data_IF_347670170604
#
_entry.id   IF_347670170604
#
_cell.length_a   1.000
_cell.length_b   1.000
_cell.length_c   1.000
_cell.angle_alpha   90.00
_cell.angle_beta   90.00
_cell.angle_gamma   90.00
#
_symmetry.space_group_name_H-M   'P 1'
#
loop_
_entity.id
_entity.type
_entity.pdbx_description
1 polymer ?
#
# COMPACT_ATOMS: atom_id res chain seq x y z
N UNK A 1 14.76 -2.56 -26.35
CA UNK A 1 13.54 -2.17 -24.45
C UNK A 1 14.20 -3.04 -23.73
N UNK A 2 13.81 -3.91 -23.77
CA UNK A 2 13.91 -4.94 -23.06
C UNK A 2 15.37 -4.83 -21.96
N UNK A 3 16.63 -5.09 -22.50
CA UNK A 3 17.75 -4.60 -22.02
C UNK A 3 18.03 -3.18 -21.66
N UNK A 4 17.47 -2.19 -21.89
CA UNK A 4 17.19 -1.11 -21.59
C UNK A 4 16.37 -0.75 -20.32
N UNK A 5 15.25 -1.28 -20.06
CA UNK A 5 14.49 -1.44 -19.04
C UNK A 5 15.10 -2.57 -17.84
N UNK A 6 15.67 -3.61 -18.08
CA UNK A 6 16.98 -4.36 -17.71
C UNK A 6 17.87 -3.55 -16.92
N UNK A 7 18.49 -3.11 -17.80
CA UNK A 7 19.80 -2.09 -17.17
C UNK A 7 19.64 -0.80 -15.90
N UNK A 8 18.11 -0.35 -16.31
CA UNK A 8 17.60 0.40 -15.45
C UNK A 8 17.29 -0.13 -14.29
N UNK A 9 16.58 -1.33 -14.09
CA UNK A 9 15.95 -2.07 -13.23
C UNK A 9 17.03 -2.17 -11.86
N UNK A 10 18.33 -2.99 -12.91
CA UNK A 10 19.71 -3.25 -12.06
C UNK A 10 20.30 -1.88 -11.77
N UNK A 11 20.61 -1.07 -12.37
CA UNK A 11 20.86 0.19 -11.74
C UNK A 11 20.06 1.02 -10.55
N UNK A 12 18.60 0.77 -10.53
CA UNK A 12 17.95 0.71 -9.45
C UNK A 12 17.82 0.06 -8.53
N UNK A 13 18.11 -1.50 -8.53
CA UNK A 13 18.93 -2.29 -7.44
C UNK A 13 19.86 -1.83 -6.64
N UNK A 14 21.13 -1.33 -7.62
CA UNK A 14 22.00 -0.98 -7.06
C UNK A 14 22.15 0.08 -6.15
N UNK A 15 21.46 1.57 -6.83
CA UNK A 15 21.44 2.28 -6.06
C UNK A 15 20.48 2.60 -4.94
N UNK A 16 19.61 1.21 -4.51
CA UNK A 16 19.21 0.65 -3.72
C UNK A 16 19.75 0.07 -2.32
N UNK A 17 20.72 -0.49 -2.87
CA UNK A 17 22.35 -1.50 -2.41
C UNK A 17 23.30 0.15 -1.87
N UNK A 18 23.13 0.90 -2.30
CA UNK A 18 23.61 2.24 -2.08
C UNK A 18 23.22 3.09 -0.56
N UNK A 19 22.14 3.28 -0.89
CA UNK A 19 21.30 3.97 0.12
C UNK A 19 20.98 3.48 1.29
N UNK A 20 21.00 1.75 1.24
CA UNK A 20 20.76 1.28 2.51
C UNK A 20 21.90 1.07 3.20
N UNK A 21 23.11 0.87 2.59
CA UNK A 21 24.37 1.16 2.74
C UNK A 21 25.42 2.30 3.51
N UNK A 22 24.19 3.67 3.01
CA UNK A 22 24.95 4.86 3.23
C UNK A 22 24.96 5.03 4.83
N UNK A 23 26.79 5.79 4.75
CA UNK A 23 27.13 6.20 5.88
C UNK A 23 27.63 7.30 6.21
N UNK A 24 27.79 8.20 6.86
CA UNK A 24 27.86 9.46 6.65
C UNK A 24 29.85 9.84 6.67
N UNK A 25 30.13 8.51 7.28
CA UNK A 25 31.81 8.99 6.84
C UNK A 25 32.17 8.47 5.70
N UNK A 26 31.95 7.99 4.82
CA UNK A 26 32.54 7.94 3.42
C UNK A 26 32.00 9.23 2.66
N UNK A 27 32.67 9.52 1.55
CA UNK A 27 33.34 10.48 0.77
C UNK A 27 32.20 10.76 -0.01
N UNK A 28 31.43 11.82 0.32
CA UNK A 28 30.64 12.10 -0.72
C UNK A 28 30.34 14.31 -0.96
N UNK A 29 29.72 14.95 -1.89
CA UNK A 29 29.97 15.82 -2.23
C UNK A 29 29.41 16.98 -1.06
N UNK A 30 29.02 16.05 -0.41
CA UNK A 30 28.31 16.60 1.31
C UNK A 30 29.75 16.67 2.39
N UNK A 31 30.10 15.77 2.42
CA UNK A 31 31.27 15.28 2.98
C UNK A 31 32.61 14.84 2.52
N UNK A 32 33.38 15.89 3.05
CA UNK A 32 35.18 16.39 2.19
C UNK A 32 35.97 15.60 2.76
N UNK A 33 35.53 15.83 4.24
CA UNK A 33 36.70 15.25 5.21
C UNK A 33 36.27 13.53 5.36
N UNK A 34 37.77 12.91 4.62
CA UNK A 34 37.07 11.36 4.40
C UNK A 34 38.53 10.88 5.23
N UNK A 35 38.56 9.66 5.73
CA UNK A 35 39.91 9.26 6.39
C UNK A 35 39.78 7.68 6.82
N UNK A 36 38.80 6.98 5.85
CA UNK A 36 38.34 6.00 6.70
C UNK A 36 38.23 4.69 5.34
N UNK A 37 38.45 3.35 5.75
CA UNK A 37 37.47 2.64 4.28
C UNK A 37 36.04 2.97 4.56
N UNK A 38 35.92 2.60 2.65
CA UNK A 38 34.23 2.94 2.55
C UNK A 38 33.48 1.97 3.17
N UNK A 39 32.65 2.41 3.34
CA UNK A 39 31.33 1.11 4.09
C UNK A 39 30.29 1.31 3.03
N UNK A 40 30.36 1.91 2.23
CA UNK A 40 28.88 2.14 1.31
C UNK A 40 29.34 0.60 0.53
N UNK A 41 28.21 -0.50 0.05
CA UNK A 41 28.19 -1.37 -1.31
C UNK A 41 28.68 -0.98 -1.89
N UNK A 42 27.96 0.47 -2.23
CA UNK A 42 28.11 0.75 -4.19
C UNK A 42 29.87 1.62 -4.55
N UNK A 43 30.30 1.23 -3.35
CA UNK A 43 32.06 1.68 -3.35
C UNK A 43 31.86 3.52 -3.39
N UNK A 44 32.97 4.22 -3.92
CA UNK A 44 32.61 5.57 -3.98
C UNK A 44 31.61 6.22 -4.49
N UNK A 45 31.37 5.76 -5.91
CA UNK A 45 30.27 6.26 -6.92
C UNK A 45 28.90 6.01 -6.09
N UNK A 46 28.54 4.82 -5.19
CA UNK A 46 27.54 4.66 -4.74
C UNK A 46 27.24 5.54 -3.58
N UNK A 47 28.14 5.66 -2.66
CA UNK A 47 28.18 7.15 -1.55
C UNK A 47 27.56 8.59 -1.95
N UNK A 48 28.47 8.62 -3.42
CA UNK A 48 27.73 10.23 -3.95
C UNK A 48 27.04 10.03 -4.39
N UNK A 49 26.45 8.84 -4.98
CA UNK A 49 25.19 8.90 -5.72
C UNK A 49 23.84 8.64 -4.36
N UNK A 50 24.40 8.32 -3.82
CA UNK A 50 22.85 7.94 -2.21
C UNK A 50 22.97 9.00 -1.78
N UNK A 51 24.32 9.79 -1.13
CA UNK A 51 24.24 11.10 -0.59
C UNK A 51 23.17 12.62 -1.41
N UNK A 52 23.16 12.14 -2.76
CA UNK A 52 22.35 13.52 -3.60
C UNK A 52 21.08 13.11 -3.47
N UNK A 53 20.54 11.82 -3.82
CA UNK A 53 18.43 12.01 -3.14
C UNK A 53 18.24 11.81 -1.89
N UNK A 54 19.18 11.55 -0.94
CA UNK A 54 19.56 11.67 0.53
C UNK A 54 19.24 13.55 0.91
N UNK A 55 20.05 13.98 0.18
CA UNK A 55 19.93 15.51 0.42
C UNK A 55 18.62 15.92 0.24
N UNK A 56 18.28 15.48 -1.58
CA UNK A 56 16.85 16.31 -2.10
C UNK A 56 15.74 15.91 -1.00
N UNK A 57 15.54 14.49 -1.04
CA UNK A 57 14.53 14.25 -0.97
C UNK A 57 14.13 13.46 0.30
N UNK A 58 15.51 13.43 1.54
CA UNK A 58 15.69 12.76 2.70
C UNK A 58 15.06 11.13 2.18
N UNK A 59 13.98 10.87 3.30
CA UNK A 59 13.70 9.81 3.76
C UNK A 59 12.53 8.79 2.18
N UNK A 60 12.36 10.10 1.37
CA UNK A 60 11.94 9.51 0.10
C UNK A 60 12.57 8.99 -0.85
N UNK A 61 14.10 8.95 -0.62
CA UNK A 61 14.94 8.49 -1.61
C UNK A 61 14.96 6.94 -1.75
N UNK A 62 14.44 6.04 -0.71
CA UNK A 62 14.24 5.18 -0.93
C UNK A 62 12.46 4.62 -1.92
N UNK A 63 11.79 5.24 -1.72
CA UNK A 63 10.82 5.65 -2.59
C UNK A 63 10.61 5.47 -3.73
N UNK A 64 11.92 6.67 -4.05
CA UNK A 64 11.95 6.94 -5.28
C UNK A 64 12.53 5.52 -6.17
N UNK A 65 13.40 4.80 -5.68
CA UNK A 65 14.20 3.64 -5.86
C UNK A 65 12.91 2.70 -6.51
N UNK A 66 12.10 2.29 -5.42
CA UNK A 66 11.43 1.28 -5.53
C UNK A 66 10.19 1.80 -6.83
N UNK A 67 9.96 3.14 -7.21
CA UNK A 67 8.69 3.57 -8.12
C UNK A 67 9.83 3.21 -9.50
N UNK A 68 11.01 3.85 -9.69
CA UNK A 68 11.84 3.01 -10.62
C UNK A 68 11.77 1.63 -11.05
N UNK A 69 11.82 0.97 -10.03
CA UNK A 69 11.47 -0.53 -10.02
C UNK A 69 10.44 -1.07 -10.97
N UNK A 70 9.50 -0.27 -10.03
CA UNK A 70 7.90 -0.60 -10.42
C UNK A 70 7.32 -0.03 -11.74
N UNK A 71 8.25 1.18 -12.13
CA UNK A 71 7.76 1.77 -13.17
C UNK A 71 8.37 1.15 -14.69
N UNK A 72 9.70 0.66 -14.50
CA UNK A 72 10.43 -0.76 -15.67
C UNK A 72 10.00 -1.74 -15.56
N UNK A 73 8.70 -2.58 -14.23
CA UNK A 73 8.12 -3.49 -14.76
C UNK A 73 6.33 -3.22 -15.02
N UNK A 74 6.27 -2.31 -14.94
CA UNK A 74 5.35 -1.77 -15.80
C UNK A 74 5.18 -1.72 -17.06
N UNK A 75 6.20 -0.68 -17.39
CA UNK A 75 6.85 -0.49 -18.59
C UNK A 75 6.93 -1.95 -19.97
N UNK A 76 7.55 -3.05 -19.04
CA UNK A 76 8.15 -4.05 -20.16
C UNK A 76 6.86 -5.04 -19.60
N UNK A 77 5.68 -4.82 -18.98
CA UNK A 77 4.54 -5.58 -19.13
C UNK A 77 3.81 -4.96 -19.75
N UNK A 78 3.34 -3.93 -20.05
CA UNK A 78 2.93 -3.01 -21.29
C UNK A 78 3.18 -3.33 -22.36
N UNK A 79 4.72 -3.34 -22.67
CA UNK A 79 5.14 -3.87 -24.14
C UNK A 79 4.51 -5.19 -24.58
N UNK A 80 3.89 -5.96 -23.89
CA UNK A 80 3.56 -7.14 -23.94
C UNK A 80 2.17 -6.90 -24.89
N UNK A 81 1.55 -6.00 -24.86
CA UNK A 81 0.55 -5.78 -25.07
C UNK A 81 0.62 -4.72 -26.11
N UNK A 82 0.08 -4.92 -27.45
CA UNK A 82 0.07 -3.95 -28.53
C UNK A 82 -1.23 -2.95 -28.16
N UNK A 83 -1.32 -2.42 -27.36
CA UNK A 83 -2.12 -1.57 -26.81
C UNK A 83 -1.49 -0.20 -26.91
N UNK A 84 -2.27 0.50 -27.52
CA UNK A 84 -2.17 2.50 -27.95
C UNK A 84 -1.63 2.93 -26.91
N UNK A 85 -0.45 3.32 -25.99
CA UNK A 85 0.05 4.24 -25.19
C UNK A 85 -0.90 5.47 -25.04
N UNK A 86 -1.91 5.68 -24.49
CA UNK A 86 -2.28 7.04 -24.28
C UNK A 86 -1.55 7.95 -22.84
N UNK A 87 -0.79 8.58 -24.28
CA UNK A 87 0.34 9.53 -23.28
C UNK A 87 -0.71 10.79 -22.51
N UNK A 88 -1.79 11.00 -22.76
CA UNK A 88 -2.48 11.93 -21.53
C UNK A 88 -2.39 11.33 -20.36
N UNK A 89 -3.19 9.78 -20.25
CA UNK A 89 -2.77 9.59 -19.29
C UNK A 89 -1.56 9.13 -18.65
N UNK A 90 -0.62 8.68 -19.28
CA UNK A 90 0.68 8.69 -18.80
C UNK A 90 1.21 10.13 -18.27
N UNK A 91 0.77 11.00 -19.00
CA UNK A 91 1.15 12.49 -18.31
C UNK A 91 0.30 12.93 -16.76
N UNK A 92 -0.80 12.46 -16.51
CA UNK A 92 -1.80 12.81 -15.50
C UNK A 92 -0.83 11.76 -14.54
N UNK A 93 -0.54 10.10 -14.91
CA UNK A 93 0.13 9.76 -13.65
C UNK A 93 1.64 10.43 -13.19
N UNK A 94 2.11 10.83 -14.32
CA UNK A 94 3.71 11.29 -13.68
C UNK A 94 3.23 12.87 -12.92
N UNK A 95 2.37 13.58 -13.22
CA UNK A 95 2.03 14.75 -12.17
C UNK A 95 1.54 14.01 -10.99
N UNK A 96 1.04 12.93 -11.13
CA UNK A 96 0.65 12.51 -9.90
C UNK A 96 1.54 12.23 -8.96
N UNK A 97 2.42 11.36 -9.51
CA UNK A 97 3.91 11.00 -8.47
C UNK A 97 4.52 12.31 -8.55
N UNK A 98 4.65 13.46 -9.00
CA UNK A 98 5.61 13.95 -8.72
C UNK A 98 5.19 15.08 -7.14
N UNK A 99 3.66 15.32 -7.56
CA UNK A 99 2.85 16.00 -6.29
C UNK A 99 3.13 14.94 -5.23
N UNK A 100 2.63 13.57 -5.20
CA UNK A 100 3.06 12.82 -4.42
C UNK A 100 4.53 13.11 -3.68
N UNK A 101 5.35 12.43 -4.43
CA UNK A 101 6.79 12.89 -3.64
C UNK A 101 7.21 14.37 -3.42
N UNK A 102 6.46 15.57 -3.66
CA UNK A 102 7.07 16.35 -3.17
C UNK A 102 5.98 16.93 -1.94
N UNK A 103 4.60 16.40 -2.23
CA UNK A 103 3.86 16.20 -0.68
C UNK A 103 4.06 15.46 0.62
N UNK A 104 4.84 14.33 0.33
CA UNK A 104 5.44 13.09 1.06
C UNK A 104 6.30 13.92 1.61
N UNK A 105 7.25 14.40 0.69
CA UNK A 105 8.98 15.31 1.44
C UNK A 105 8.32 16.59 2.41
N UNK A 106 7.10 17.35 1.88
CA UNK A 106 7.01 18.34 2.61
C UNK A 106 5.82 17.77 4.23
N UNK A 107 5.43 16.60 3.92
CA UNK A 107 4.97 15.99 5.46
C UNK A 107 6.14 15.72 5.79
N UNK A 108 7.29 15.22 5.31
CA UNK A 108 8.21 14.34 6.52
C UNK A 108 8.77 15.52 6.89
N UNK A 109 8.73 16.62 6.51
CA UNK A 109 9.46 17.87 7.01
C UNK A 109 8.92 18.93 8.17
N UNK A 110 7.32 18.31 8.13
CA UNK A 110 6.74 18.44 9.17
C UNK A 110 6.66 18.12 10.81
N UNK A 111 6.29 16.40 9.90
CA UNK A 111 5.72 15.97 11.28
C UNK A 111 7.03 14.39 11.36
N UNK A 112 7.94 14.52 10.65
CA UNK A 112 8.84 13.20 11.25
C UNK A 112 10.08 14.65 11.49
N UNK A 113 10.79 13.37 12.73
CA UNK A 113 12.28 13.83 13.05
C UNK A 113 13.23 13.25 12.02
N UNK A 114 14.70 14.72 12.22
CA UNK A 114 15.15 14.34 11.38
C UNK A 114 16.43 13.33 11.28
N UNK A 115 16.89 12.74 10.23
CA UNK A 115 17.48 11.51 9.74
C UNK A 115 18.36 11.45 10.38
N UNK A 116 19.69 10.94 10.75
CA UNK A 116 21.21 11.99 10.43
C UNK A 116 21.73 12.94 10.51
N UNK A 117 22.57 13.45 9.49
CA UNK A 117 22.33 14.78 8.98
C UNK A 117 21.43 15.22 7.77
N UNK A 118 20.69 14.14 7.48
CA UNK A 118 19.43 15.16 6.40
C UNK A 118 18.37 15.34 7.34
N UNK A 119 17.70 16.60 6.72
CA UNK A 119 15.95 16.46 6.99
C UNK A 119 15.50 15.66 6.74
N UNK A 120 14.43 15.20 7.10
CA UNK A 120 13.33 13.95 7.24
C UNK A 120 12.80 14.02 5.52
N UNK A 121 12.53 15.03 5.23
CA UNK A 121 11.82 15.55 3.96
C UNK A 121 12.77 16.09 3.20
N UNK A 122 14.57 16.03 3.45
CA UNK A 122 15.31 16.86 2.22
C UNK A 122 15.22 18.07 2.09
N UNK A 123 15.91 19.35 1.33
CA UNK A 123 15.81 20.19 0.71
C UNK A 123 14.53 20.37 0.37
N UNK A 124 13.89 19.87 -0.31
CA UNK A 124 12.91 19.79 -1.17
C UNK A 124 11.08 20.08 0.15
N UNK A 125 11.35 19.13 1.08
CA UNK A 125 10.74 19.20 2.58
C UNK A 125 10.44 20.50 3.18
N UNK A 126 11.84 20.92 3.31
CA UNK A 126 12.19 21.73 4.22
C UNK A 126 11.64 23.35 3.27
N UNK A 127 12.19 23.28 2.14
CA UNK A 127 11.45 24.62 1.36
C UNK A 127 10.23 24.24 0.93
N UNK A 128 9.04 23.57 1.41
CA UNK A 128 7.69 23.62 1.46
C UNK A 128 7.66 24.12 3.27
N UNK A 129 8.10 23.47 3.58
CA UNK A 129 8.22 23.49 5.61
C UNK A 129 8.03 25.17 5.73
N UNK A 130 9.15 25.57 5.31
CA UNK A 130 9.50 26.90 5.45
C UNK A 130 8.94 28.00 4.70
N UNK A 131 8.13 27.61 4.29
CA UNK A 131 6.90 28.55 3.29
C UNK A 131 5.62 28.35 3.39
N UNK A 132 5.37 27.21 4.16
CA UNK A 132 3.82 26.58 4.58
C UNK A 132 3.83 26.98 6.16
N UNK A 133 4.71 26.70 7.26
CA UNK A 133 4.29 27.07 8.42
C UNK A 133 3.87 28.39 8.66
N UNK A 134 4.94 29.65 7.94
CA UNK A 134 4.20 31.08 8.24
C UNK A 134 3.08 31.21 7.83
N UNK A 135 2.52 30.60 7.16
CA UNK A 135 1.14 30.72 6.09
C UNK A 135 0.10 30.23 6.96
N UNK A 136 0.35 29.30 7.41
CA UNK A 136 -1.14 27.91 7.46
C UNK A 136 -0.67 27.50 8.97
N UNK A 137 0.48 27.61 9.79
CA UNK A 137 1.01 27.05 10.69
C UNK A 137 1.05 25.28 10.80
N UNK A 138 1.87 24.86 11.33
CA UNK A 138 2.20 23.24 11.17
C UNK A 138 0.67 22.23 11.01
N UNK A 139 -0.25 22.45 11.99
CA UNK A 139 -1.17 21.81 11.61
C UNK A 139 -2.37 21.95 10.08
N UNK A 140 -2.34 23.09 9.96
CA UNK A 140 -2.94 23.99 8.00
C UNK A 140 -2.04 23.71 7.25
N UNK A 141 -0.43 23.60 6.98
CA UNK A 141 0.66 23.17 6.46
C UNK A 141 -0.09 21.63 6.02
N UNK A 142 -0.18 20.69 7.00
CA UNK A 142 -0.16 19.10 7.13
C UNK A 142 -1.37 18.86 6.33
N UNK A 143 -2.56 19.63 6.62
CA UNK A 143 -3.73 19.14 6.46
C UNK A 143 -3.92 19.86 4.91
N UNK A 144 -3.26 20.97 4.29
CA UNK A 144 -3.18 21.19 2.91
C UNK A 144 -1.81 20.28 2.19
N UNK A 145 -0.68 19.67 2.84
CA UNK A 145 -0.21 18.91 2.37
C UNK A 145 -0.88 17.40 1.77
N UNK A 146 -1.52 16.93 2.43
CA UNK A 146 -2.61 15.81 2.66
C UNK A 146 -3.55 15.94 1.68
N UNK A 147 -4.25 17.18 1.54
CA UNK A 147 -5.04 17.52 0.39
C UNK A 147 -4.62 16.93 -0.40
N UNK A 148 -3.44 17.59 -1.39
CA UNK A 148 -2.76 17.38 -2.51
C UNK A 148 -2.24 16.09 -2.60
N UNK A 149 -1.46 16.05 -1.49
CA UNK A 149 -1.11 14.01 -1.72
C UNK A 149 -2.34 13.01 -1.81
N UNK A 150 -3.80 13.54 -1.31
CA UNK A 150 -4.89 12.35 -1.80
C UNK A 150 -5.01 12.81 -3.40
N UNK A 151 -4.87 14.01 -3.93
CA UNK A 151 -5.34 14.61 -5.36
C UNK A 151 -4.82 13.83 -5.97
N UNK A 152 -3.09 14.12 -5.75
CA UNK A 152 -1.84 12.95 -6.12
C UNK A 152 -1.88 11.87 -6.39
N UNK A 153 -2.70 11.10 -5.15
CA UNK A 153 -2.92 9.73 -5.74
C UNK A 153 -3.93 9.31 -6.35
N UNK A 154 -4.91 10.18 -6.37
CA UNK A 154 -6.02 9.88 -7.47
C UNK A 154 -5.37 10.01 -9.02
N UNK A 155 -4.86 10.96 -9.06
CA UNK A 155 -4.18 10.98 -10.52
C UNK A 155 -3.62 9.91 -10.90
N UNK A 156 -2.41 9.68 -9.75
CA UNK A 156 -1.41 8.49 -10.48
C UNK A 156 -2.36 6.87 -10.25
N UNK A 157 -3.58 6.93 -9.40
CA UNK A 157 -3.92 5.53 -9.76
C UNK A 157 -5.15 5.47 -10.56
N UNK A 158 -5.55 6.87 -10.65
CA UNK A 158 -6.73 7.02 -11.39
C UNK A 158 -8.22 6.41 -11.10
N UNK A 159 -7.74 6.33 -9.21
CA UNK A 159 -9.19 5.39 -8.38
C UNK A 159 -9.86 6.89 -7.72
N UNK A 160 -11.24 6.75 -7.66
CA UNK A 160 -12.11 7.56 -7.53
C UNK A 160 -11.79 7.42 -5.83
N UNK A 161 -12.22 8.02 -4.71
CA UNK A 161 -11.98 8.38 -3.08
C UNK A 161 -13.02 7.28 -2.84
N UNK A 162 -14.09 7.92 -3.81
CA UNK A 162 -15.54 6.85 -3.78
C UNK A 162 -15.35 5.69 -3.73
N UNK A 163 -14.94 4.96 -4.48
CA UNK A 163 -14.55 3.53 -5.03
C UNK A 163 -13.64 2.89 -3.60
N UNK A 164 -12.57 3.80 -3.49
CA UNK A 164 -11.68 3.20 -2.84
C UNK A 164 -12.76 2.98 -0.85
N UNK A 165 -13.25 3.97 -0.56
CA UNK A 165 -14.54 3.98 0.44
C UNK A 165 -15.38 2.61 0.73
N UNK A 166 -16.20 2.51 -1.19
CA UNK A 166 -16.92 1.24 -0.78
C UNK A 166 -15.95 0.16 -0.54
N UNK A 167 -15.20 -0.37 -1.41
CA UNK A 167 -14.30 -1.29 -1.13
C UNK A 167 -13.90 -1.62 0.28
N UNK A 168 -13.57 -0.60 0.51
CA UNK A 168 -12.90 -0.81 2.27
C UNK A 168 -14.26 -0.96 3.27
N UNK A 169 -15.44 -0.37 2.82
CA UNK A 169 -16.40 -0.13 3.93
C UNK A 169 -17.24 -1.91 3.20
N UNK A 170 -17.02 -2.11 2.11
CA UNK A 170 -17.56 -3.62 1.46
C UNK A 170 -16.51 -4.59 2.43
N UNK A 171 -15.35 -4.58 2.64
CA UNK A 171 -14.39 -5.42 2.99
C UNK A 171 -14.87 -5.34 4.63
N UNK A 172 -14.77 -4.07 5.66
CA UNK A 172 -15.01 -3.99 6.42
C UNK A 172 -16.62 -4.89 6.72
N UNK A 173 -17.61 -4.96 6.18
CA UNK A 173 -19.02 -5.07 6.60
C UNK A 173 -17.92 -6.81 6.07
N UNK A 174 -17.43 -7.39 5.26
CA UNK A 174 -17.11 -9.12 5.30
C UNK A 174 -16.87 -9.22 6.63
N UNK A 175 -16.10 -8.41 7.14
CA UNK A 175 -14.89 -8.69 8.10
C UNK A 175 -15.69 -9.09 9.49
N UNK A 176 -17.02 -7.90 9.74
CA UNK A 176 -17.75 -8.26 10.54
C UNK A 176 -19.35 -9.12 10.66
N UNK A 177 -19.31 -9.50 9.26
CA UNK A 177 -20.20 -10.64 8.94
C UNK A 177 -19.72 -11.79 9.27
N UNK A 178 -18.37 -12.05 9.07
CA UNK A 178 -17.52 -13.20 9.21
C UNK A 178 -17.37 -13.05 10.77
N UNK A 179 -17.08 -12.68 11.12
CA UNK A 179 -16.92 -12.32 12.87
C UNK A 179 -18.43 -12.37 13.53
N UNK A 180 -19.68 -12.06 13.24
CA UNK A 180 -21.20 -12.40 13.77
C UNK A 180 -21.10 -13.87 12.97
N UNK A 181 -20.98 -14.31 12.11
CA UNK A 181 -21.30 -16.00 11.95
C UNK A 181 -20.32 -17.01 12.54
N UNK A 182 -19.36 -16.48 12.80
CA UNK A 182 -18.46 -17.24 13.93
C UNK A 182 -19.41 -16.91 15.31
N UNK A 183 -19.75 -15.80 15.97
CA UNK A 183 -20.31 -15.92 17.27
C UNK A 183 -21.56 -16.78 16.84
N UNK A 184 -22.20 -16.64 15.96
CA UNK A 184 -23.83 -17.22 15.59
C UNK A 184 -23.40 -18.82 15.23
N UNK A 185 -22.38 -19.20 15.02
CA UNK A 185 -22.28 -21.04 14.85
C UNK A 185 -21.88 -21.56 16.57
N UNK A 186 -21.66 -20.91 17.45
CA UNK A 186 -21.76 -21.70 18.47
C UNK A 186 -23.38 -21.42 19.00
N UNK A 187 -24.15 -20.69 19.03
CA UNK A 187 -25.63 -21.05 19.40
C UNK A 187 -26.01 -21.52 18.73
N UNK A 188 -26.13 -22.17 17.62
CA UNK A 188 -26.89 -22.92 16.65
C UNK A 188 -26.27 -24.13 17.24
N UNK A 189 -25.26 -24.54 17.93
CA UNK A 189 -25.09 -26.01 18.43
C UNK A 189 -25.84 -26.12 19.52
N UNK A 190 -26.02 -25.64 20.01
CA UNK A 190 -26.72 -25.46 22.00
C UNK A 190 -28.34 -25.80 21.31
N UNK A 191 -29.21 -24.89 20.63
CA UNK A 191 -30.64 -25.13 20.31
C UNK A 191 -31.14 -25.89 19.53
N UNK A 192 -29.76 -26.84 18.35
CA UNK A 192 -29.90 -27.97 17.90
C UNK A 192 -30.33 -29.21 18.74
N UNK A 193 -29.24 -29.36 19.91
CA UNK A 193 -29.18 -30.44 20.64
C UNK A 193 -31.12 -30.66 21.37
N UNK A 194 -31.03 -29.81 21.88
CA UNK A 194 -32.65 -29.38 23.04
C UNK A 194 -33.91 -29.39 21.95
N UNK A 195 -33.91 -29.31 20.67
CA UNK A 195 -34.95 -29.68 19.78
C UNK A 195 -35.13 -31.38 19.14
N UNK A 196 -33.78 -31.66 19.17
CA UNK A 196 -33.65 -33.07 19.20
C UNK A 196 -33.82 -34.26 20.18
N UNK A 197 -33.73 -33.69 21.15
CA UNK A 197 -34.09 -34.55 22.55
C UNK A 197 -35.68 -34.41 22.72
N UNK A 198 -36.38 -32.88 22.34
CA UNK A 198 -37.73 -33.39 22.61
C UNK A 198 -38.53 -33.40 21.48
N UNK A 199 -37.55 -33.42 20.01
CA UNK A 199 -38.73 -34.53 19.03
C UNK A 199 -38.31 -35.68 19.68
N UNK A 200 -37.65 -36.50 19.90
CA UNK A 200 -37.22 -37.69 20.63
C UNK A 200 -38.00 -38.05 21.52
N UNK A 201 -38.49 -37.04 22.70
CA UNK A 201 -39.18 -37.44 23.69
C UNK A 201 -40.39 -37.63 23.27
N UNK A 202 -41.12 -36.69 22.65
CA UNK A 202 -42.59 -36.59 22.07
C UNK A 202 -42.39 -38.19 21.25
N UNK A 203 -41.84 -38.44 20.30
CA UNK A 203 -42.54 -39.45 19.47
C UNK A 203 -42.13 -40.72 20.30
N UNK A 204 -41.74 -40.98 21.14
CA UNK A 204 -41.70 -42.14 21.83
C UNK A 204 -42.74 -42.49 22.75
N UNK A 205 -43.63 -41.23 22.98
CA UNK A 205 -44.90 -41.32 23.63
C UNK A 205 -46.18 -41.56 22.75
N UNK A 206 -45.89 -41.12 21.73
CA UNK A 206 -46.87 -41.69 20.35
C UNK A 206 -47.13 -43.11 20.38
N UNK A 207 -46.49 -43.90 19.91
CA UNK A 207 -46.15 -45.47 19.88
C UNK A 207 -46.47 -45.59 18.33
N UNK A 208 -46.79 -44.64 17.35
CA UNK A 208 -47.15 -44.84 15.84
C UNK A 208 -45.07 -44.70 14.94
N UNK A 209 -44.73 -45.66 14.24
CA UNK A 209 -44.16 -45.41 13.34
C UNK A 209 -44.02 -44.27 12.23
N UNK A 210 -43.06 -43.31 12.90
CA UNK A 210 -42.40 -41.76 12.21
C UNK A 210 -42.08 -42.20 11.27
N UNK A 211 -42.57 -41.68 9.47
CA UNK A 211 -41.81 -41.83 8.52
C UNK A 211 -41.01 -40.79 8.62
N UNK A 212 -39.70 -40.99 8.30
CA UNK A 212 -38.47 -39.64 8.51
C UNK A 212 -38.81 -38.75 8.02
N UNK A 213 -38.68 -37.46 8.17
CA UNK A 213 -38.62 -36.07 7.49
C UNK A 213 -38.29 -36.39 6.01
N UNK A 214 -37.48 -37.35 5.88
CA UNK A 214 -36.60 -37.39 4.51
C UNK A 214 -37.31 -38.38 3.51
N UNK A 215 -37.97 -39.51 4.14
CA UNK A 215 -38.51 -40.13 3.68
C UNK A 215 -40.23 -39.66 2.75
N UNK A 216 -40.29 -38.62 3.52
CA UNK A 216 -41.63 -37.41 3.47
C UNK A 216 -41.34 -36.63 2.34
N UNK A 217 -40.67 -36.11 2.25
CA UNK A 217 -39.85 -35.17 0.86
C UNK A 217 -39.35 -35.85 -0.02
N UNK A 218 -38.42 -36.93 -0.31
CA UNK A 218 -38.45 -37.69 -1.62
C UNK A 218 -39.60 -37.99 -1.84
N UNK A 219 -41.13 -38.61 -0.98
CA UNK A 219 -42.06 -39.14 -1.80
C UNK A 219 -42.89 -37.66 -2.50
N UNK A 220 -42.81 -36.73 -1.63
CA UNK A 220 -43.47 -35.24 -2.24
C UNK A 220 -42.67 -35.10 -3.93
N UNK A 221 -41.29 -35.74 -3.52
CA UNK A 221 -40.40 -35.09 -4.94
C UNK A 221 -40.91 -35.94 -6.10
N UNK A 222 -40.67 -37.49 -6.16
CA UNK A 222 -41.36 -38.44 -6.75
C UNK A 222 -43.24 -38.71 -7.44
N UNK A 223 -43.73 -37.61 -6.48
CA UNK A 223 -45.17 -37.82 -7.24
C UNK A 223 -45.57 -36.67 -8.14
N UNK A 224 -44.71 -35.91 -8.58
CA UNK A 224 -44.48 -34.99 -9.40
C UNK A 224 -43.67 -34.64 -10.45
N UNK A 225 -43.34 -36.01 -10.58
CA UNK A 225 -43.07 -36.68 -11.90
C UNK A 225 -44.06 -37.65 -12.77
#
# INVERSE_FOLDING_TARGET
LEALLILIALFAVWLMAALLSFNPSDPSWSQTAWHEPIHNLGGIPGAWLADTPLFIFGFLAYTITVIIVGGCWFAWRHQASDEYVDYFAVSLRIIGVLALILTSCGLAAINADDIWYFASGGVIGSLLSTTLQPLLHSSGGTLTLLCIWAAGLTLFTGWSWVSIAEKLGGWLLNILTFANNLTRRDDTWVDGEEYEDEEESVDAADGKPHESRRARILRGALARR
#
